data_IF_642877187466
#
_entry.id   IF_642877187466
#
_cell.length_a   1.000
_cell.length_b   1.000
_cell.length_c   1.000
_cell.angle_alpha   90.00
_cell.angle_beta   90.00
_cell.angle_gamma   90.00
#
_symmetry.space_group_name_H-M   'P 1'
#
loop_
_entity.id
_entity.type
_entity.pdbx_description
1 polymer ?
#
# COMPACT_ATOMS: atom_id res chain seq x y z
N UNK A 1 10.43 6.74 -6.04
CA UNK A 1 9.39 7.37 -4.80
C UNK A 1 8.14 8.01 -5.16
N UNK A 2 7.26 7.57 -3.93
CA UNK A 2 5.63 8.73 -4.37
C UNK A 2 6.06 9.96 -4.13
N UNK A 3 6.02 10.83 -5.58
CA UNK A 3 5.60 11.99 -5.11
C UNK A 3 4.55 13.09 -5.54
N UNK A 4 4.08 12.54 -6.57
CA UNK A 4 2.21 12.78 -7.26
C UNK A 4 1.31 12.22 -6.73
N UNK A 5 0.07 12.41 -6.79
CA UNK A 5 -1.04 11.54 -7.10
C UNK A 5 -1.06 10.80 -8.17
N UNK A 6 -0.28 10.86 -9.03
CA UNK A 6 -0.58 9.64 -10.30
C UNK A 6 0.85 8.52 -10.06
N UNK A 7 1.92 8.85 -9.08
CA UNK A 7 2.33 7.65 -9.13
C UNK A 7 1.82 6.73 -7.77
N UNK A 8 0.67 7.91 -7.07
CA UNK A 8 -0.27 6.99 -6.01
C UNK A 8 -0.96 6.00 -6.64
N UNK A 9 -2.16 6.49 -7.61
CA UNK A 9 -2.72 5.53 -8.58
C UNK A 9 -2.09 4.60 -9.49
N UNK A 10 -0.91 5.28 -10.13
CA UNK A 10 -0.15 4.40 -10.88
C UNK A 10 0.14 2.81 -9.98
N UNK A 11 0.52 2.86 -9.08
CA UNK A 11 1.01 2.02 -7.68
C UNK A 11 -0.10 1.18 -7.46
N UNK A 12 -1.43 2.00 -6.80
CA UNK A 12 -2.30 1.11 -6.43
C UNK A 12 -3.18 0.43 -7.86
N UNK A 13 -3.04 0.78 -9.13
CA UNK A 13 -3.49 0.43 -9.94
C UNK A 13 -2.71 -1.18 -10.27
N UNK A 14 -1.59 -0.77 -10.39
CA UNK A 14 -0.28 -2.14 -10.81
C UNK A 14 -0.69 -2.97 -9.16
N UNK A 15 -0.95 -2.78 -8.02
CA UNK A 15 -0.91 -3.75 -7.29
C UNK A 15 -2.55 -4.50 -7.27
N UNK A 16 -3.48 -3.60 -7.46
CA UNK A 16 -4.85 -4.35 -7.63
C UNK A 16 -4.66 -5.28 -8.87
N UNK A 17 -3.73 -5.29 -10.02
CA UNK A 17 -4.10 -6.17 -11.08
C UNK A 17 -2.96 -7.01 -10.81
N UNK A 18 -1.83 -7.06 -10.07
CA UNK A 18 -1.12 -8.01 -9.59
C UNK A 18 -1.76 -9.04 -8.56
N UNK A 19 -2.33 -8.22 -7.85
CA UNK A 19 -3.21 -9.38 -6.62
C UNK A 19 -4.03 -9.82 -7.24
N UNK A 20 -4.10 -10.13 -8.14
CA UNK A 20 -5.08 -11.61 -9.11
C UNK A 20 -6.55 -11.74 -7.94
N UNK A 21 -6.98 -10.57 -8.12
CA UNK A 21 -8.80 -10.59 -7.13
C UNK A 21 -8.51 -10.42 -5.91
N UNK A 22 -7.42 -10.97 -5.32
CA UNK A 22 -7.16 -10.28 -4.12
C UNK A 22 -6.41 -9.20 -3.20
N UNK A 23 -6.06 -8.71 -2.18
CA UNK A 23 -5.63 -8.03 -1.39
C UNK A 23 -5.74 -6.18 -0.91
N UNK A 24 -7.17 -6.77 -1.16
CA UNK A 24 -7.69 -5.19 -0.22
C UNK A 24 -8.62 -4.72 -1.69
N UNK A 25 -8.99 -3.84 -0.75
CA UNK A 25 -10.07 -2.48 -1.89
C UNK A 25 -9.17 -1.80 -1.97
N UNK A 26 -8.83 -1.19 -3.90
CA UNK A 26 -7.84 -0.45 -4.22
C UNK A 26 -8.37 1.27 -3.96
N UNK A 27 -9.32 1.60 -3.28
CA UNK A 27 -9.93 3.20 -2.54
C UNK A 27 -9.28 3.11 -1.12
N UNK A 28 -9.41 1.66 0.11
CA UNK A 28 -8.69 2.17 1.05
C UNK A 28 -7.55 2.22 0.60
N UNK A 29 -6.10 1.89 -0.64
CA UNK A 29 -5.20 2.02 -0.46
C UNK A 29 -5.24 3.65 -0.94
N UNK A 30 -5.78 3.86 -1.71
CA UNK A 30 -5.36 5.48 -1.92
C UNK A 30 -5.98 6.67 -0.79
N UNK A 31 -7.16 6.30 0.36
CA UNK A 31 -7.48 6.85 1.69
C UNK A 31 -6.19 6.54 2.22
N UNK A 32 -5.22 6.08 2.30
CA UNK A 32 -3.92 5.41 3.29
C UNK A 32 -3.05 6.15 2.53
N UNK A 33 -2.71 6.21 0.96
CA UNK A 33 -1.00 6.83 0.78
C UNK A 33 -1.31 8.26 0.16
N UNK A 34 -2.57 8.56 -0.04
CA UNK A 34 -2.35 9.63 -1.19
C UNK A 34 -2.05 11.21 0.11
N UNK A 35 -2.67 11.23 1.74
CA UNK A 35 -2.45 12.12 2.86
C UNK A 35 -0.96 12.05 2.95
N UNK A 36 -0.45 10.96 2.62
CA UNK A 36 1.00 11.21 3.03
C UNK A 36 1.72 12.14 1.97
N UNK A 37 1.27 11.71 0.61
CA UNK A 37 1.98 12.58 -0.66
C UNK A 37 1.54 14.07 -0.56
N UNK A 38 0.58 14.18 -0.38
CA UNK A 38 -0.10 15.81 -0.04
C UNK A 38 0.63 16.54 0.82
N UNK A 39 0.70 15.56 1.85
CA UNK A 39 1.81 15.98 2.88
C UNK A 39 3.18 16.58 2.72
N UNK A 40 3.95 16.45 1.45
CA UNK A 40 5.10 16.40 0.94
C UNK A 40 6.07 15.03 1.76
N UNK A 41 5.19 14.10 2.13
CA UNK A 41 6.11 13.07 3.39
C UNK A 41 7.00 12.31 1.66
N UNK A 42 8.29 11.69 2.24
CA UNK A 42 9.12 10.85 1.30
C UNK A 42 8.18 9.32 1.77
N UNK A 43 7.98 8.92 0.22
CA UNK A 43 7.85 7.48 0.56
C UNK A 43 8.54 7.26 -0.54
N UNK A 44 9.46 6.04 -0.49
CA UNK A 44 10.48 5.41 -0.82
C UNK A 44 10.56 4.07 -0.75
N UNK A 45 11.19 3.11 -1.61
CA UNK A 45 11.70 1.93 -1.62
C UNK A 45 13.05 1.39 -1.61
N UNK A 46 13.71 0.94 -1.20
CA UNK A 46 14.93 0.29 -0.83
C UNK A 46 15.27 -1.19 -1.02
N UNK A 47 16.27 -1.49 -1.78
CA UNK A 47 16.15 -2.68 -2.63
C UNK A 47 16.60 -3.77 -1.23
N UNK A 48 16.20 -4.86 -1.11
CA UNK A 48 16.47 -5.67 0.38
C UNK A 48 18.15 -5.98 0.51
N UNK A 49 18.57 -6.42 -0.69
CA UNK A 49 20.12 -6.71 -0.59
C UNK A 49 20.81 -5.52 -0.27
N UNK A 50 20.75 -4.16 0.44
CA UNK A 50 20.96 -3.02 1.14
C UNK A 50 21.36 -3.32 2.59
N UNK A 51 20.29 -4.09 3.13
CA UNK A 51 19.86 -4.52 4.77
C UNK A 51 20.45 -5.72 4.91
N UNK A 52 21.64 -5.09 6.43
CA UNK A 52 22.41 -6.04 7.33
C UNK A 52 21.43 -6.84 7.33
N UNK A 53 22.31 -8.23 7.35
CA UNK A 53 21.48 -9.66 7.44
C UNK A 53 20.96 -9.85 8.44
N UNK A 54 21.74 -8.91 9.58
CA UNK A 54 21.18 -9.50 10.66
C UNK A 54 19.58 -8.18 11.29
N UNK A 55 19.00 -7.65 10.26
CA UNK A 55 17.96 -6.35 10.43
C UNK A 55 16.87 -7.17 11.17
N UNK A 56 16.34 -6.32 12.01
CA UNK A 56 14.47 -6.75 11.97
C UNK A 56 13.71 -5.78 10.89
N UNK A 57 13.09 -6.35 10.32
CA UNK A 57 12.31 -5.60 9.40
C UNK A 57 10.80 -6.14 9.79
N UNK A 58 9.52 -5.13 9.75
CA UNK A 58 8.31 -5.37 10.07
C UNK A 58 7.43 -6.02 8.96
N UNK A 59 6.90 -6.72 8.62
CA UNK A 59 5.60 -6.92 7.49
C UNK A 59 4.28 -6.41 8.29
N UNK A 60 4.08 -5.66 7.66
CA UNK A 60 2.81 -4.55 7.81
C UNK A 60 1.90 -4.96 6.85
N UNK A 61 0.32 -5.75 7.17
CA UNK A 61 -0.45 -5.86 6.25
C UNK A 61 -1.70 -5.66 7.19
N UNK A 62 -2.92 -5.27 6.68
CA UNK A 62 -4.30 -4.87 7.35
C UNK A 62 -5.12 -6.44 7.31
N UNK A 63 -5.68 -6.85 7.98
CA UNK A 63 -6.18 -8.20 8.26
C UNK A 63 -7.97 -8.00 8.90
N UNK A 64 -8.53 -8.55 8.14
CA UNK A 64 -10.12 -8.38 8.53
C UNK A 64 -10.78 -8.76 7.96
N UNK A 65 -12.59 -8.74 8.39
CA UNK A 65 -13.56 -9.35 7.10
C UNK A 65 -13.75 -8.08 6.18
N UNK A 66 -14.53 -8.93 5.06
CA UNK A 66 -14.97 -7.89 4.11
C UNK A 66 -16.19 -8.26 3.67
N UNK A 67 -17.00 -9.09 4.83
CA UNK A 67 -18.16 -9.05 4.73
C UNK A 67 -19.09 -7.70 5.37
N UNK A 68 -20.66 -7.72 4.73
CA UNK A 68 -20.81 -6.71 5.03
C UNK A 68 -21.51 -6.89 6.75
N UNK A 69 -21.56 -5.46 7.14
CA UNK A 69 -21.57 -4.92 8.54
C UNK A 69 -22.90 -5.08 8.64
N UNK A 70 -23.65 -4.92 7.77
CA UNK A 70 -25.22 -4.61 8.24
C UNK A 70 -25.94 -6.44 7.76
N UNK A 71 -26.54 -6.81 8.80
CA UNK A 71 -27.74 -7.96 8.20
C UNK A 71 -28.56 -8.18 7.31
N UNK A 72 -28.18 -9.04 6.70
CA UNK A 72 -28.92 -9.19 5.04
C UNK A 72 -30.67 -9.70 5.56
#
# INVERSE_FOLDING_TARGET
>A
MLKTHADVHDLIRGLTLLGTGGGGRPDVGLEVLLPHVEAGRSVSWTPPEILPDDSWVCSVFGMGSIAPTEPL
#
